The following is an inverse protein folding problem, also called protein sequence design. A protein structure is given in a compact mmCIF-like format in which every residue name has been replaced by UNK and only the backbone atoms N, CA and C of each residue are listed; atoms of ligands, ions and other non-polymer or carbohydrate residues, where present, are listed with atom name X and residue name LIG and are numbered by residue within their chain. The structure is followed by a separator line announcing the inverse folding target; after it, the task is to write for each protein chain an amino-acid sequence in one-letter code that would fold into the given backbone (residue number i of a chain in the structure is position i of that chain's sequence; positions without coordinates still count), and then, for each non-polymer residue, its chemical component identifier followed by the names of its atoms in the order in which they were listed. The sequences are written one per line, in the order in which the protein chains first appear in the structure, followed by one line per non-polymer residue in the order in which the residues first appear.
data_IF_622634369370
#
_entry.id   IF_622634369370
#
_cell.length_a   1.000
_cell.length_b   1.000
_cell.length_c   1.000
_cell.angle_alpha   90.00
_cell.angle_beta   90.00
_cell.angle_gamma   90.00
#
_symmetry.space_group_name_H-M   'P 1'
#
loop_
_entity.id
_entity.type
_entity.pdbx_description
1 polymer ?
#
# COMPACT_ATOMS: atom_id res chain seq x y z
N UNK A 1 -1.73 -7.70 -30.03
CA UNK A 1 -0.78 -7.64 -28.54
C UNK A 1 -1.14 -7.19 -27.55
N UNK A 2 -1.65 -7.75 -26.56
CA UNK A 2 -2.32 -6.72 -25.64
C UNK A 2 -1.35 -6.24 -25.10
N UNK A 3 -1.98 -4.56 -24.51
CA UNK A 3 -0.76 -3.72 -23.93
C UNK A 3 -1.80 -3.95 -22.79
N UNK A 4 -1.10 -4.89 -21.50
CA UNK A 4 -0.98 -5.15 -20.32
C UNK A 4 -1.49 -3.66 -19.82
N UNK A 5 -2.51 -3.37 -18.69
CA UNK A 5 -2.89 -2.43 -18.45
C UNK A 5 -1.87 -1.81 -16.99
N UNK A 6 -0.48 -1.39 -17.74
CA UNK A 6 0.16 -1.26 -16.26
C UNK A 6 -0.52 0.26 -15.50
N UNK A 7 -0.76 0.27 -14.69
CA UNK A 7 -1.21 1.66 -13.74
C UNK A 7 -0.16 2.53 -14.13
N UNK A 8 -0.76 4.01 -14.09
CA UNK A 8 -0.10 4.66 -15.16
C UNK A 8 1.14 5.17 -13.65
N UNK A 9 1.20 4.90 -12.90
CA UNK A 9 2.33 5.34 -11.90
C UNK A 9 3.35 4.47 -12.25
N UNK A 10 2.95 3.46 -12.32
CA UNK A 10 3.97 2.31 -12.73
C UNK A 10 5.21 2.13 -14.15
N UNK A 11 4.23 2.74 -14.74
CA UNK A 11 4.88 3.14 -15.99
C UNK A 11 5.51 4.28 -15.83
N UNK A 12 5.40 5.42 -15.15
CA UNK A 12 6.44 6.46 -14.95
C UNK A 12 7.02 6.15 -14.18
N UNK A 13 7.37 4.97 -12.80
CA UNK A 13 8.94 4.69 -12.88
C UNK A 13 9.47 4.06 -13.86
N UNK A 14 9.31 3.39 -14.10
CA UNK A 14 9.58 3.09 -15.18
C UNK A 14 10.61 3.56 -16.06
N UNK A 15 9.72 4.22 -17.19
CA UNK A 15 9.90 5.40 -18.18
C UNK A 15 11.36 6.27 -17.71
N UNK A 16 11.20 6.50 -15.97
CA UNK A 16 12.46 7.84 -15.58
C UNK A 16 13.67 7.01 -15.09
N UNK A 17 13.11 5.75 -15.06
CA UNK A 17 14.61 4.69 -15.03
C UNK A 17 15.32 4.31 -16.23
N UNK A 18 15.08 4.55 -16.95
CA UNK A 18 15.86 4.41 -18.15
C UNK A 18 16.01 5.27 -18.75
N UNK A 19 15.30 6.92 -18.74
CA UNK A 19 14.69 8.25 -19.30
C UNK A 19 16.21 9.10 -18.34
N UNK A 20 16.65 8.64 -17.08
CA UNK A 20 16.77 9.37 -16.22
C UNK A 20 16.15 10.74 -15.40
N UNK A 21 15.08 11.02 -16.32
CA UNK A 21 14.06 12.33 -16.12
C UNK A 21 14.32 12.94 -14.54
N UNK A 22 14.75 12.18 -13.63
CA UNK A 22 14.64 12.17 -12.47
C UNK A 22 15.75 11.52 -11.96
N UNK A 23 16.70 12.54 -11.24
CA UNK A 23 17.89 11.93 -10.32
C UNK A 23 17.77 12.44 -9.26
N UNK A 24 18.19 11.84 -8.11
CA UNK A 24 18.26 12.37 -6.60
C UNK A 24 19.56 11.96 -6.54
N UNK A 25 20.87 12.79 -6.23
CA UNK A 25 21.88 12.39 -5.30
C UNK A 25 22.05 13.06 -4.41
N UNK A 26 23.08 12.43 -3.31
CA UNK A 26 23.77 12.80 -2.23
C UNK A 26 24.67 13.57 -1.96
N UNK A 27 24.82 14.39 -1.01
CA UNK A 27 25.02 15.76 -1.15
C UNK A 27 26.64 15.56 -0.55
N UNK A 28 27.26 14.03 0.50
CA UNK A 28 28.12 13.75 1.08
C UNK A 28 28.64 12.36 0.60
N UNK A 29 28.02 11.44 -0.43
CA UNK A 29 28.79 10.16 -1.37
C UNK A 29 28.32 10.58 -2.64
N UNK A 30 28.86 9.91 -3.92
CA UNK A 30 29.11 9.74 -5.13
C UNK A 30 27.22 8.73 -5.16
N UNK A 31 26.47 8.43 -4.20
CA UNK A 31 25.50 7.99 -4.20
C UNK A 31 24.32 8.74 -5.58
N UNK A 32 23.57 8.16 -6.37
CA UNK A 32 22.67 8.65 -6.95
C UNK A 32 21.30 7.57 -7.41
N UNK A 33 20.45 8.16 -7.25
CA UNK A 33 19.28 7.33 -7.57
C UNK A 33 18.02 8.13 -8.67
N UNK A 34 17.83 7.31 -9.24
CA UNK A 34 15.98 7.38 -10.36
C UNK A 34 15.48 6.94 -10.00
N UNK A 35 15.07 6.44 -8.54
CA UNK A 35 14.18 6.04 -8.08
C UNK A 35 12.93 7.11 -7.74
N UNK A 36 11.93 7.04 -5.91
CA UNK A 36 11.71 7.96 -5.46
C UNK A 36 12.40 8.80 -4.52
N UNK A 37 12.21 9.87 -4.48
CA UNK A 37 13.18 10.73 -3.42
C UNK A 37 13.28 9.83 -1.72
N UNK A 38 12.67 9.13 -1.76
CA UNK A 38 12.49 8.17 -0.48
C UNK A 38 13.99 7.30 -0.41
N UNK A 39 14.20 7.00 -1.85
CA UNK A 39 15.39 6.47 -1.65
C UNK A 39 16.63 6.59 -1.73
N UNK A 40 16.94 8.40 -1.60
CA UNK A 40 17.89 8.92 -1.77
C UNK A 40 18.03 9.20 0.35
N UNK A 41 16.72 9.74 0.69
CA UNK A 41 16.39 9.55 1.99
C UNK A 41 16.93 8.30 2.70
N UNK A 42 16.49 7.25 2.68
CA UNK A 42 16.55 6.22 3.10
C UNK A 42 18.38 6.23 3.74
N UNK A 43 18.90 6.74 1.92
CA UNK A 43 20.52 6.20 1.68
C UNK A 43 20.99 6.86 2.77
N UNK A 44 20.92 8.28 3.00
CA UNK A 44 21.05 9.49 4.32
C UNK A 44 21.37 8.65 5.12
N UNK A 45 19.74 8.48 5.58
CA UNK A 45 19.79 7.23 6.89
C UNK A 45 20.43 6.89 7.68
N UNK A 46 21.05 5.87 6.42
CA UNK A 46 21.70 4.58 6.88
C UNK A 46 23.22 4.94 6.16
N UNK A 47 23.73 5.42 5.81
CA UNK A 47 25.27 5.85 5.83
C UNK A 47 25.76 7.33 6.28
N UNK A 48 24.81 7.93 6.78
CA UNK A 48 25.34 9.43 6.88
C UNK A 48 25.07 10.02 8.03
N UNK A 49 23.71 9.19 8.53
CA UNK A 49 23.26 9.72 9.86
C UNK A 49 23.26 8.95 11.19
N UNK A 50 24.23 9.49 11.89
CA UNK A 50 24.58 8.69 13.58
C UNK A 50 23.35 7.43 13.98
N UNK A 51 23.64 6.93 14.60
CA UNK A 51 23.16 5.70 15.36
C UNK A 51 21.58 6.18 16.30
N UNK A 52 22.01 6.91 16.96
CA UNK A 52 20.88 7.62 17.53
C UNK A 52 19.87 8.61 16.59
N UNK A 53 20.36 9.23 15.67
CA UNK A 53 19.39 10.23 14.98
C UNK A 53 19.05 9.23 13.78
N UNK A 54 18.81 7.99 13.67
CA UNK A 54 17.96 7.30 12.73
C UNK A 54 16.36 7.43 13.28
N UNK A 55 15.59 7.41 12.19
CA UNK A 55 14.53 7.82 12.52
C UNK A 55 13.93 6.00 13.43
N UNK A 56 13.68 5.23 13.53
CA UNK A 56 13.86 3.76 13.32
C UNK A 56 14.47 3.16 14.71
N UNK A 57 14.40 3.50 15.84
CA UNK A 57 15.58 2.83 17.33
C UNK A 57 15.01 1.75 17.39
N UNK A 58 15.82 0.74 18.79
CA UNK A 58 15.48 -0.27 18.94
C UNK A 58 15.43 0.13 20.72
N UNK A 59 14.24 0.11 21.10
CA UNK A 59 14.45 0.63 22.55
C UNK A 59 15.03 -0.94 23.49
N UNK A 60 14.57 -1.69 23.35
CA UNK A 60 15.75 -2.50 24.04
C UNK A 60 17.16 -2.29 24.11
N UNK A 61 18.02 -2.44 22.93
CA UNK A 61 19.06 -2.12 23.04
C UNK A 61 19.71 -0.65 24.14
N UNK A 62 18.51 0.50 23.50
CA UNK A 62 18.90 1.59 24.30
C UNK A 62 18.63 1.42 25.97
N UNK A 63 18.02 0.33 26.43
CA UNK A 63 17.70 0.25 28.03
C UNK A 63 19.01 -0.88 28.02
N UNK A 64 19.36 -1.50 27.18
CA UNK A 64 20.88 -2.56 27.53
C UNK A 64 22.16 -1.60 28.02
N UNK A 65 21.75 0.07 27.34
CA UNK A 65 22.91 0.57 27.07
C UNK A 65 24.12 0.91 25.79
N UNK A 66 23.20 0.58 24.78
CA UNK A 66 23.54 0.01 23.49
C UNK A 66 22.51 0.93 22.18
N UNK A 67 23.38 2.04 21.38
CA UNK A 67 22.19 2.44 20.34
C UNK A 67 22.15 1.83 19.44
N UNK A 68 21.06 1.65 18.70
CA UNK A 68 20.64 1.14 17.60
C UNK A 68 19.54 1.39 17.03
N UNK A 69 20.05 1.77 15.45
CA UNK A 69 18.80 2.62 15.03
C UNK A 69 19.24 2.14 13.31
N UNK A 70 18.15 2.85 12.91
CA UNK A 70 17.62 2.09 11.62
C UNK A 70 17.14 2.81 10.92
N UNK A 71 17.42 2.95 9.75
CA UNK A 71 17.11 4.03 8.53
C UNK A 71 15.32 3.85 7.85
N UNK A 72 15.28 2.46 8.20
CA UNK A 72 13.50 1.58 7.63
C UNK A 72 13.17 0.80 8.84
N UNK A 73 11.92 1.05 8.60
CA UNK A 73 11.28 0.30 10.12
C UNK A 73 11.25 -1.15 9.68
N UNK A 74 11.23 -1.84 8.35
CA UNK A 74 11.41 -3.49 8.28
C UNK A 74 12.94 -3.41 8.79
N UNK A 75 13.58 -3.04 8.83
CA UNK A 75 15.16 -3.57 9.13
C UNK A 75 15.19 -3.08 10.71
N UNK A 76 14.06 -2.46 11.54
CA UNK A 76 13.85 -2.82 12.93
C UNK A 76 13.82 -4.07 13.29
N UNK A 77 12.39 -4.09 12.78
CA UNK A 77 11.34 -5.26 12.71
C UNK A 77 12.39 -6.35 12.53
N UNK A 78 13.33 -6.66 11.69
CA UNK A 78 14.24 -7.61 11.20
C UNK A 78 15.21 -8.02 12.61
N UNK A 79 15.77 -6.79 12.97
CA UNK A 79 16.73 -7.23 14.11
C UNK A 79 15.82 -7.27 15.53
N UNK A 80 14.50 -6.89 15.38
CA UNK A 80 14.16 -6.99 16.85
C UNK A 80 13.52 -8.65 16.83
N UNK A 81 13.49 -9.07 15.75
CA UNK A 81 13.18 -10.36 15.48
C UNK A 81 14.76 -11.46 16.13
N UNK A 82 15.92 -10.57 15.08
CA UNK A 82 16.53 -11.83 15.37
C UNK A 82 18.12 -11.47 16.57
N UNK A 83 17.39 -10.35 17.38
CA UNK A 83 18.35 -9.82 18.55
C UNK A 83 17.09 -10.24 19.76
N UNK A 84 16.39 -9.70 19.99
CA UNK A 84 15.89 -10.19 20.94
C UNK A 84 14.30 -10.78 20.72
N UNK A 85 14.70 -12.03 19.61
CA UNK A 85 13.53 -12.78 19.49
C UNK A 85 11.87 -12.43 19.48
N UNK A 86 11.85 -11.01 19.09
CA UNK A 86 10.47 -10.19 18.60
C UNK A 86 10.23 -10.46 17.88
N UNK A 87 8.72 -11.01 17.51
CA UNK A 87 8.09 -10.79 16.17
C UNK A 87 7.39 -9.56 16.20
N UNK A 88 8.16 -8.27 15.17
CA UNK A 88 6.95 -7.08 15.19
C UNK A 88 5.77 -7.85 14.12
N UNK A 89 4.01 -7.32 14.57
CA UNK A 89 3.35 -7.85 13.58
C UNK A 89 3.32 -6.27 12.32
N UNK A 90 2.49 -6.79 11.13
CA UNK A 90 2.64 -5.59 10.50
C UNK A 90 1.59 -5.40 10.82
N UNK A 91 0.93 -3.76 11.01
CA UNK A 91 -0.32 -3.27 11.15
C UNK A 91 -1.55 -3.57 9.21
N UNK A 92 -2.46 -4.61 10.35
CA UNK A 92 -3.18 -4.31 9.06
C UNK A 92 -4.48 -3.86 8.85
N UNK A 93 -5.18 -3.85 7.45
CA UNK A 93 -5.81 -3.28 7.41
C UNK A 93 -7.02 -3.96 7.40
N UNK A 94 -8.30 -4.05 7.69
CA UNK A 94 -9.12 -4.76 7.51
C UNK A 94 -10.58 -3.84 7.20
N UNK A 95 -10.72 -4.55 6.21
CA UNK A 95 -12.20 -4.28 4.91
C UNK A 95 -13.35 -4.09 5.71
N UNK A 96 -13.92 -3.09 6.65
CA UNK A 96 -15.31 -2.80 7.11
C UNK A 96 -16.18 -2.87 6.15
N UNK A 97 -16.97 -2.16 5.23
CA UNK A 97 -17.80 -2.30 4.09
C UNK A 97 -17.39 -1.77 3.00
N UNK A 98 -17.83 -1.71 1.70
CA UNK A 98 -17.99 -0.25 0.90
C UNK A 98 -19.25 -0.03 0.66
N UNK A 99 -19.13 1.61 0.82
CA UNK A 99 -20.11 2.33 0.28
C UNK A 99 -20.24 2.25 -1.10
N UNK A 100 -21.55 2.14 -1.29
CA UNK A 100 -21.80 2.01 -2.92
C UNK A 100 -22.92 2.84 -3.67
N UNK A 101 -22.61 3.88 -4.31
CA UNK A 101 -23.61 4.51 -5.27
C UNK A 101 -23.33 4.04 -6.49
N UNK A 102 -24.30 4.72 -7.53
CA UNK A 102 -24.65 4.34 -8.73
C UNK A 102 -23.21 4.81 -9.64
N UNK A 103 -22.84 4.38 -10.67
CA UNK A 103 -21.76 5.22 -11.15
C UNK A 103 -22.41 5.76 -12.86
N UNK A 104 -21.67 5.88 -13.31
CA UNK A 104 -22.50 6.98 -14.67
C UNK A 104 -22.82 6.16 -15.60
N UNK A 105 -22.33 4.43 -15.83
CA UNK A 105 -21.95 4.01 -16.94
C UNK A 105 -23.35 2.71 -16.51
N UNK A 106 -24.35 2.30 -17.80
CA UNK A 106 -25.36 1.50 -17.21
C UNK A 106 -24.87 0.20 -18.29
N UNK A 107 -24.59 -0.85 -17.38
CA UNK A 107 -24.13 -2.33 -17.89
C UNK A 107 -25.19 -2.93 -18.84
N UNK A 108 -24.72 -3.77 -19.71
CA UNK A 108 -25.81 -3.96 -20.93
C UNK A 108 -26.39 -4.79 -20.81
N UNK A 109 -25.68 -6.09 -19.76
CA UNK A 109 -26.35 -7.52 -19.49
C UNK A 109 -27.36 -7.58 -18.52
N UNK A 110 -28.35 -8.36 -18.16
CA UNK A 110 -29.57 -7.96 -17.24
C UNK A 110 -28.68 -8.79 -16.11
N UNK A 111 -28.08 -9.76 -15.96
CA UNK A 111 -27.58 -10.21 -14.77
C UNK A 111 -26.49 -9.24 -14.02
N UNK A 112 -25.65 -8.37 -14.80
CA UNK A 112 -24.97 -7.16 -14.07
C UNK A 112 -26.04 -6.34 -13.72
N UNK A 113 -26.90 -5.91 -14.42
CA UNK A 113 -28.28 -4.63 -13.67
C UNK A 113 -28.56 -5.30 -12.64
N UNK A 114 -28.86 -6.73 -12.53
CA UNK A 114 -29.59 -6.90 -10.95
C UNK A 114 -28.18 -7.34 -10.05
N UNK A 115 -27.16 -7.28 -10.50
CA UNK A 115 -26.56 -7.16 -9.26
C UNK A 115 -26.20 -5.49 -9.12
N UNK A 116 -26.07 -5.12 -9.75
CA UNK A 116 -25.31 -3.91 -9.77
C UNK A 116 -26.92 -2.83 -8.34
N UNK A 117 -28.14 -3.06 -9.03
CA UNK A 117 -29.42 -2.51 -8.54
C UNK A 117 -29.29 -3.59 -6.98
N UNK A 118 -28.92 -4.76 -6.54
CA UNK A 118 -28.45 -5.09 -5.38
C UNK A 118 -27.55 -4.54 -4.64
N UNK A 119 -26.44 -4.06 -5.17
CA UNK A 119 -25.37 -2.96 -4.75
C UNK A 119 -25.83 -1.92 -4.10
N UNK A 120 -26.89 -1.17 -4.97
CA UNK A 120 -27.17 0.18 -4.96
C UNK A 120 -28.46 0.32 -3.40
N UNK A 121 -29.09 -1.20 -3.50
CA UNK A 121 -29.92 -1.23 -2.47
C UNK A 121 -29.42 -1.25 -1.11
N UNK A 122 -28.28 -1.90 -1.06
CA UNK A 122 -27.80 -2.64 0.11
C UNK A 122 -26.91 -0.94 0.77
N UNK A 123 -26.32 -0.14 0.06
CA UNK A 123 -25.39 0.85 0.28
C UNK A 123 -24.45 0.85 1.04
N UNK A 124 -24.62 -0.38 2.27
CA UNK A 124 -22.91 -0.36 2.29
C UNK A 124 -22.97 -2.17 2.07
N UNK A 125 -21.69 -2.73 1.92
CA UNK A 125 -21.82 -3.79 1.63
C UNK A 125 -20.77 -4.68 2.23
N UNK A 126 -20.54 -5.38 2.93
CA UNK A 126 -19.50 -6.40 3.66
C UNK A 126 -18.92 -7.58 3.37
N UNK A 127 -17.85 -8.22 3.14
CA UNK A 127 -17.10 -9.60 2.21
C UNK A 127 -18.47 -10.32 2.59
N UNK A 128 -18.92 -10.57 3.78
CA UNK A 128 -19.74 -11.77 4.21
C UNK A 128 -21.29 -11.49 3.28
N UNK A 129 -22.00 -10.35 3.48
CA UNK A 129 -23.23 -9.85 2.72
C UNK A 129 -22.77 -10.55 1.06
N UNK A 130 -21.62 -10.09 0.43
CA UNK A 130 -21.59 -10.68 -0.76
C UNK A 130 -21.64 -12.46 -1.48
N UNK A 131 -21.05 -13.11 0.21
CA UNK A 131 -20.59 -14.30 0.18
C UNK A 131 -21.97 -14.88 0.43
N UNK A 132 -23.04 -14.35 0.63
CA UNK A 132 -24.85 -14.98 1.48
C UNK A 132 -24.91 -15.00 0.03
N UNK A 133 -24.81 -13.52 -0.86
CA UNK A 133 -25.74 -13.32 -2.07
C UNK A 133 -25.36 -14.22 -3.22
N UNK A 134 -24.10 -15.24 -3.26
CA UNK A 134 -22.85 -15.34 -4.05
C UNK A 134 -22.02 -14.19 -4.68
N UNK A 135 -21.98 -13.45 -4.30
CA UNK A 135 -21.36 -12.51 -5.41
C UNK A 135 -19.58 -12.55 -4.42
N UNK A 136 -18.90 -11.94 -5.68
CA UNK A 136 -17.37 -12.01 -5.30
C UNK A 136 -17.02 -10.55 -5.20
N UNK A 137 -16.33 -10.50 -4.56
CA UNK A 137 -15.03 -8.85 -4.44
C UNK A 137 -14.78 -8.73 -5.66
N UNK A 138 -13.92 -9.38 -6.48
CA UNK A 138 -13.80 -8.99 -7.90
C UNK A 138 -14.82 -8.40 -9.14
N UNK A 139 -16.12 -9.06 -8.55
CA UNK A 139 -17.25 -8.15 -9.71
C UNK A 139 -17.27 -7.10 -9.18
N UNK A 140 -17.27 -6.58 -7.47
CA UNK A 140 -17.20 -5.33 -7.32
C UNK A 140 -16.18 -4.53 -7.66
N UNK A 141 -14.87 -4.41 -7.55
CA UNK A 141 -14.12 -4.24 -8.07
C UNK A 141 -14.14 -4.13 -9.66
N UNK A 142 -14.61 -4.81 -10.06
CA UNK A 142 -15.16 -4.56 -11.82
C UNK A 142 -16.04 -3.85 -12.26
N UNK A 143 -16.83 -3.99 -11.26
CA UNK A 143 -18.13 -2.97 -11.90
C UNK A 143 -18.10 -1.56 -11.16
N UNK A 144 -16.86 -1.42 -10.19
CA UNK A 144 -16.51 -0.09 -9.83
C UNK A 144 -15.30 0.40 -11.23
N UNK A 145 -14.53 -0.76 -11.72
CA UNK A 145 -13.63 0.07 -12.92
C UNK A 145 -14.01 0.25 -14.05
N UNK A 146 -15.34 -0.76 -14.56
CA UNK A 146 -16.29 -0.12 -15.36
C UNK A 146 -17.37 0.91 -15.29
N UNK A 147 -17.06 1.51 -14.20
CA UNK A 147 -17.93 3.23 -13.45
C UNK A 147 -19.56 2.55 -13.97
N UNK A 148 -19.28 1.35 -13.83
CA UNK A 148 -21.05 1.06 -13.37
C UNK A 148 -21.45 1.38 -11.82
N UNK A 149 -20.54 1.42 -10.84
CA UNK A 149 -20.59 1.43 -9.20
C UNK A 149 -19.65 2.45 -8.90
N UNK A 150 -19.73 3.56 -8.16
CA UNK A 150 -18.66 4.08 -7.27
C UNK A 150 -18.37 3.69 -5.91
N UNK A 151 -17.02 2.97 -5.68
CA UNK A 151 -17.33 2.61 -4.52
C UNK A 151 -16.35 3.34 -3.54
N UNK A 152 -16.73 3.63 -2.01
CA UNK A 152 -15.62 4.10 -1.22
C UNK A 152 -15.88 3.06 -0.22
N UNK A 153 -14.00 2.31 0.31
CA UNK A 153 -13.78 1.68 0.60
C UNK A 153 -13.84 2.09 2.11
N UNK A 154 -14.35 1.06 3.51
CA UNK A 154 -13.95 2.05 4.67
C UNK A 154 -13.19 1.13 4.99
N UNK A 155 -12.03 1.26 5.59
CA UNK A 155 -11.43 0.12 6.31
C UNK A 155 -10.95 0.96 7.94
N UNK A 156 -10.58 -0.59 8.79
CA UNK A 156 -10.29 -0.35 10.00
C UNK A 156 -8.87 -0.49 10.03
N UNK A 157 -7.61 0.56 10.13
CA UNK A 157 -6.67 0.04 10.87
C UNK A 157 -6.66 -0.54 12.28
N UNK A 158 -5.94 -1.90 12.06
CA UNK A 158 -5.64 -3.04 13.54
C UNK A 158 -4.44 -3.01 13.60
N UNK A 159 -4.14 -2.86 15.18
CA UNK A 159 -2.84 -3.04 15.65
C UNK A 159 -3.32 -4.48 16.10
N UNK A 160 -2.68 -5.76 14.93
CA UNK A 160 -2.51 -6.70 15.56
C UNK A 160 -1.60 -7.51 16.04
#
# INVERSE_FOLDING_TARGET
MDVQDIAPNTAYYRRNKQQKNILWSCRECNFETTGPKICLTNHIYSKHTAEHEKPFQCEICKKEGTVKGFAQKCFLGSHLHRVHNIKTKKPGKELLHYNITRGNILPRHKKTVKRIDWYISMKKITKQDLKKEGYKISQVQYDARSNYIITETILKQTSR
#
